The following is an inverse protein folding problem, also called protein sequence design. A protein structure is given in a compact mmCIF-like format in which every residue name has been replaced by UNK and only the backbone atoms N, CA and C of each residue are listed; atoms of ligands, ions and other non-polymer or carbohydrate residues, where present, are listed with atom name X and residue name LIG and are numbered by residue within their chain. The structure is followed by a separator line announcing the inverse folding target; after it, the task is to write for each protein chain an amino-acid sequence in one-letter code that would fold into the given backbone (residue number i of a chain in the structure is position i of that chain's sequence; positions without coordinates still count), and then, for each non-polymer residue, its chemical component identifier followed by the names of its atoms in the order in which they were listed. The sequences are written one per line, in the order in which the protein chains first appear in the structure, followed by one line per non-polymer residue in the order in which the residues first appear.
data_IF_837434065437
#
_entry.id   IF_837434065437
#
_cell.length_a   1.000
_cell.length_b   1.000
_cell.length_c   1.000
_cell.angle_alpha   90.00
_cell.angle_beta   90.00
_cell.angle_gamma   90.00
#
_symmetry.space_group_name_H-M   'P 1'
#
loop_
_entity.id
_entity.type
_entity.pdbx_description
1 polymer ?
#
# COMPACT_ATOMS: atom_id res chain seq x y z
N UNK A 1 26.52 -1.36 6.83
CA UNK A 1 25.35 -1.43 5.95
C UNK A 1 24.08 -2.12 6.03
N UNK A 2 24.67 -4.06 7.06
CA UNK A 2 23.87 -4.98 6.94
C UNK A 2 22.63 -4.37 7.80
N UNK A 3 22.81 -4.14 9.16
CA UNK A 3 21.89 -3.61 10.03
C UNK A 3 20.80 -2.54 9.71
N UNK A 4 20.90 -1.47 8.49
CA UNK A 4 20.30 -0.69 8.50
C UNK A 4 19.29 -1.48 7.07
N UNK A 5 19.76 -2.46 6.32
CA UNK A 5 19.10 -3.18 5.69
C UNK A 5 17.86 -3.93 6.73
N UNK A 6 18.43 -4.45 7.44
CA UNK A 6 17.76 -5.44 8.69
C UNK A 6 16.58 -4.91 9.31
N UNK A 7 16.85 -3.56 9.55
CA UNK A 7 15.82 -2.93 10.50
C UNK A 7 14.96 -1.97 9.65
N UNK A 8 14.92 -1.67 8.56
CA UNK A 8 13.78 -1.43 7.41
C UNK A 8 12.92 -2.22 6.86
N UNK A 9 13.81 -3.55 6.61
CA UNK A 9 13.31 -5.07 6.40
C UNK A 9 12.01 -5.52 8.08
N UNK A 10 12.48 -5.09 8.60
CA UNK A 10 11.85 -5.86 10.14
C UNK A 10 10.51 -4.59 10.69
N UNK A 11 11.13 -3.01 10.09
CA UNK A 11 9.74 -2.42 10.33
C UNK A 11 9.04 -2.38 9.06
N UNK A 12 8.83 -2.80 7.95
CA UNK A 12 8.11 -3.48 6.50
C UNK A 12 7.42 -4.68 6.97
N UNK A 13 7.91 -5.54 7.41
CA UNK A 13 7.12 -6.69 7.83
C UNK A 13 5.91 -6.22 9.57
N UNK A 14 6.87 -5.25 10.09
CA UNK A 14 5.71 -5.07 11.11
C UNK A 14 4.47 -4.08 10.43
N UNK A 15 5.10 -3.14 9.56
CA UNK A 15 3.63 -2.25 8.91
C UNK A 15 3.09 -3.08 8.43
N UNK A 16 2.81 -4.42 7.34
CA UNK A 16 2.56 -5.15 6.56
C UNK A 16 1.81 -5.97 7.73
N UNK A 17 1.81 -5.81 8.79
CA UNK A 17 1.17 -7.00 10.02
C UNK A 17 1.13 -8.18 9.69
N UNK A 18 2.87 -8.75 8.97
CA UNK A 18 3.49 -10.03 8.41
C UNK A 18 4.63 -10.63 9.23
N UNK A 19 4.41 -9.69 10.40
CA UNK A 19 5.62 -10.03 11.08
C UNK A 19 5.20 -10.80 12.11
N UNK A 20 6.26 -12.08 12.58
CA UNK A 20 6.33 -13.14 13.71
C UNK A 20 5.69 -12.39 15.07
N UNK A 21 5.31 -12.61 16.23
CA UNK A 21 4.64 -12.18 17.28
C UNK A 21 5.70 -12.23 17.96
N UNK A 22 6.38 -13.26 17.83
CA UNK A 22 8.08 -13.17 18.91
C UNK A 22 9.09 -11.87 18.32
N UNK A 23 8.89 -11.53 16.51
CA UNK A 23 9.91 -10.54 16.44
C UNK A 23 9.34 -9.29 16.98
N UNK A 24 7.24 -9.30 16.66
CA UNK A 24 7.06 -8.30 17.06
C UNK A 24 7.09 -7.77 18.44
N UNK A 25 7.08 -8.40 19.43
CA UNK A 25 7.86 -8.15 20.72
C UNK A 25 9.29 -7.95 21.23
N UNK A 26 9.77 -7.88 20.83
CA UNK A 26 11.30 -8.08 20.12
C UNK A 26 11.68 -6.11 20.29
N UNK A 27 10.74 -6.03 18.35
CA UNK A 27 10.57 -5.07 17.97
C UNK A 27 10.14 -3.84 18.67
N UNK A 28 8.97 -4.38 19.31
CA UNK A 28 7.91 -3.31 20.45
C UNK A 28 9.11 -2.88 22.14
N UNK A 29 9.92 -3.75 22.00
CA UNK A 29 10.83 -3.65 23.54
C UNK A 29 11.69 -2.68 22.74
N UNK A 30 12.40 -2.94 20.98
CA UNK A 30 13.46 -1.83 20.70
C UNK A 30 12.80 -0.50 20.72
N UNK A 31 11.68 -0.42 20.84
CA UNK A 31 11.43 1.31 19.99
C UNK A 31 10.99 1.66 21.68
N UNK A 32 10.92 1.17 23.26
CA UNK A 32 11.30 1.65 24.15
C UNK A 32 13.02 2.24 24.64
N UNK A 33 13.90 1.61 24.07
CA UNK A 33 15.02 1.92 24.16
C UNK A 33 16.05 2.48 22.87
N UNK A 34 15.53 2.45 21.59
CA UNK A 34 15.86 3.02 20.70
C UNK A 34 14.91 4.25 20.28
N UNK A 35 14.84 5.40 20.25
CA UNK A 35 13.58 6.13 19.92
C UNK A 35 13.49 6.55 18.41
N UNK A 36 15.52 7.19 17.96
CA UNK A 36 15.69 6.85 16.25
C UNK A 36 14.55 5.78 15.28
N UNK A 37 14.33 4.44 16.03
CA UNK A 37 13.93 3.77 15.36
C UNK A 37 12.79 4.17 14.92
N UNK A 38 11.90 4.58 16.18
CA UNK A 38 10.41 4.76 16.14
C UNK A 38 9.91 5.90 15.16
N UNK A 39 11.24 7.10 14.80
CA UNK A 39 11.63 7.80 14.08
C UNK A 39 11.44 7.24 12.65
N UNK A 40 11.86 6.48 12.29
CA UNK A 40 12.35 5.62 11.05
C UNK A 40 10.93 4.65 10.70
N UNK A 41 10.16 4.30 11.66
CA UNK A 41 9.00 3.84 11.48
C UNK A 41 7.91 4.96 10.87
N UNK A 42 7.86 6.34 11.88
CA UNK A 42 7.01 6.96 10.97
C UNK A 42 7.41 7.40 9.63
N UNK A 43 8.60 7.96 9.01
CA UNK A 43 9.38 8.00 8.04
C UNK A 43 8.47 7.17 7.26
N UNK A 44 9.25 5.82 7.22
CA UNK A 44 8.35 4.47 6.20
C UNK A 44 6.80 4.15 6.46
N UNK A 45 6.43 4.47 7.52
CA UNK A 45 5.13 4.80 7.38
C UNK A 45 4.69 5.81 6.41
N UNK A 46 4.95 7.00 6.44
CA UNK A 46 4.15 8.21 5.78
C UNK A 46 4.61 7.90 4.30
N UNK A 47 6.01 7.25 3.99
CA UNK A 47 6.30 7.16 2.66
C UNK A 47 5.68 5.93 1.95
N UNK A 48 4.92 4.79 2.71
CA UNK A 48 4.01 3.81 2.14
C UNK A 48 2.73 4.25 1.57
N UNK A 49 2.51 5.67 2.87
CA UNK A 49 0.82 6.43 2.65
C UNK A 49 1.39 6.73 0.90
N UNK A 50 2.64 7.68 0.91
CA UNK A 50 2.50 8.23 -0.40
C UNK A 50 2.46 7.47 -1.19
N UNK A 51 3.45 6.03 -1.32
CA UNK A 51 2.80 5.50 -2.55
C UNK A 51 1.87 4.62 -2.51
N UNK A 52 1.32 4.80 -1.59
CA UNK A 52 -0.64 3.96 -1.94
C UNK A 52 -1.63 5.11 -2.07
N UNK A 53 -1.17 6.23 -2.00
CA UNK A 53 -2.02 6.99 -2.33
C UNK A 53 -1.91 7.58 -4.15
N UNK A 54 -0.56 7.62 -4.41
CA UNK A 54 -0.33 8.06 -5.87
C UNK A 54 -0.59 6.59 -6.98
N UNK A 55 -0.23 5.14 -6.16
CA UNK A 55 -0.53 3.99 -6.56
C UNK A 55 -2.14 3.73 -6.66
N UNK A 56 -3.15 4.48 -5.99
CA UNK A 56 -4.45 4.85 -6.23
C UNK A 56 -5.07 5.25 -7.26
N UNK A 57 -4.35 6.64 -7.48
CA UNK A 57 -4.95 7.54 -8.40
C UNK A 57 -4.09 6.90 -9.40
N UNK A 58 -3.03 6.45 -9.69
CA UNK A 58 -2.63 5.69 -11.79
C UNK A 58 -3.47 4.45 -11.54
N UNK A 59 -3.91 3.96 -10.80
CA UNK A 59 -5.32 2.99 -11.34
C UNK A 59 -6.28 3.27 -11.38
N UNK A 60 -6.62 4.45 -10.76
CA UNK A 60 -7.87 5.00 -10.95
C UNK A 60 -7.70 5.55 -12.66
N UNK A 61 -6.78 6.61 -12.93
CA UNK A 61 -6.77 6.59 -13.98
C UNK A 61 -6.64 5.61 -15.62
N UNK A 62 -6.18 4.52 -15.19
CA UNK A 62 -5.66 3.39 -16.25
C UNK A 62 -7.79 2.90 -15.81
N UNK A 63 -7.94 2.63 -14.86
CA UNK A 63 -9.80 2.15 -14.92
C UNK A 63 -10.39 3.11 -15.98
N UNK A 64 -10.22 4.42 -15.68
CA UNK A 64 -11.49 5.35 -16.37
C UNK A 64 -10.81 5.36 -17.49
N UNK A 65 -9.34 5.07 -18.81
CA UNK A 65 -9.23 4.98 -19.43
C UNK A 65 -9.73 3.79 -20.07
N UNK A 66 -9.56 2.45 -19.38
CA UNK A 66 -9.79 1.58 -19.91
C UNK A 66 -12.01 1.43 -20.02
N UNK A 67 -12.62 2.16 -19.41
CA UNK A 67 -13.70 2.57 -19.31
C UNK A 67 -14.60 3.20 -20.18
N UNK A 68 -13.56 4.28 -20.65
CA UNK A 68 -14.04 5.50 -21.61
C UNK A 68 -13.66 4.61 -23.15
N UNK A 69 -12.37 3.91 -23.40
CA UNK A 69 -12.64 3.00 -24.87
C UNK A 69 -13.78 2.11 -24.49
N UNK A 70 -14.11 0.93 -23.53
CA UNK A 70 -14.75 0.12 -23.51
C UNK A 70 -16.36 0.76 -23.94
N UNK A 71 -16.85 1.60 -23.46
CA UNK A 71 -17.67 2.71 -23.53
C UNK A 71 -17.98 3.37 -24.89
N UNK A 72 -16.36 3.58 -25.70
CA UNK A 72 -16.83 4.63 -26.97
C UNK A 72 -17.20 3.38 -27.75
N UNK A 73 -16.13 2.05 -27.77
CA UNK A 73 -16.16 1.57 -29.17
C UNK A 73 -17.19 -0.32 -28.71
N UNK A 74 -17.41 -0.41 -27.80
CA UNK A 74 -18.48 -1.92 -27.63
C UNK A 74 -19.96 -1.23 -27.37
N UNK A 75 -20.82 -1.63 -28.18
CA UNK A 75 -22.16 -1.20 -27.96
C UNK A 75 -22.71 -2.08 -26.93
N UNK A 76 -22.08 -3.52 -27.04
CA UNK A 76 -22.24 -4.72 -26.18
C UNK A 76 -22.19 -4.10 -24.91
N UNK A 77 -21.23 -3.54 -23.73
CA UNK A 77 -20.50 -3.35 -23.16
C UNK A 77 -21.52 -1.89 -22.76
N UNK A 78 -22.55 -1.43 -23.66
CA UNK A 78 -23.01 -0.23 -23.24
C UNK A 78 -24.14 -0.66 -22.94
N UNK A 79 -24.98 -2.00 -23.72
CA UNK A 79 -26.10 -2.58 -23.05
C UNK A 79 -26.09 -3.18 -22.36
N UNK A 80 -24.83 -4.03 -22.15
CA UNK A 80 -24.54 -4.41 -20.43
C UNK A 80 -24.67 -3.59 -19.27
N UNK A 81 -24.41 -2.61 -19.17
CA UNK A 81 -24.95 -1.50 -18.50
C UNK A 81 -26.04 -1.62 -18.10
N UNK A 82 -26.79 -0.37 -18.73
CA UNK A 82 -28.01 -0.79 -19.35
C UNK A 82 -28.91 -1.47 -18.28
N UNK A 83 -28.40 -2.51 -18.48
CA UNK A 83 -29.49 -4.02 -18.05
C UNK A 83 -29.03 -4.10 -16.69
N UNK A 84 -28.04 -3.85 -15.64
CA UNK A 84 -27.85 -3.36 -14.47
C UNK A 84 -28.59 -2.98 -13.68
N UNK A 85 -29.35 -1.20 -14.31
CA UNK A 85 -29.81 -0.63 -13.73
C UNK A 85 -31.00 -0.92 -13.95
N UNK A 86 -32.07 -1.78 -14.56
CA UNK A 86 -33.35 -1.61 -14.87
C UNK A 86 -34.17 -2.82 -14.12
#
# INVERSE_FOLDING_TARGET
MRKLLDDVKALDEYLQRRMEPGNRAVLDARFIVQPDLKLDLQAQKKTLQLVNIYGRNLRKQQLESIHQKLIRESNGFKALIHSIFK
#
